data_IF_501343765996
#
_entry.id   IF_501343765996
#
_cell.length_a   1.000
_cell.length_b   1.000
_cell.length_c   1.000
_cell.angle_alpha   90.00
_cell.angle_beta   90.00
_cell.angle_gamma   90.00
#
_symmetry.space_group_name_H-M   'P 1'
#
loop_
_entity.id
_entity.type
_entity.pdbx_description
1 polymer ?
#
# COMPACT_ATOMS: atom_id res chain seq x y z
N UNK A 1 -28.19 4.49 -3.41
CA UNK A 1 -26.73 4.32 -2.90
C UNK A 1 -26.23 5.72 -2.64
N UNK A 2 -25.44 5.41 -1.15
CA UNK A 2 -24.84 6.68 -0.77
C UNK A 2 -23.30 6.90 -1.03
N UNK A 3 -22.81 5.94 -1.67
CA UNK A 3 -21.61 5.68 -1.82
C UNK A 3 -20.77 7.04 -2.44
N UNK A 4 -21.57 7.26 -3.90
CA UNK A 4 -21.16 8.69 -4.45
C UNK A 4 -20.92 10.15 -3.25
N UNK A 5 -22.14 9.63 -3.24
CA UNK A 5 -22.49 11.13 -2.15
C UNK A 5 -21.72 11.50 -1.10
N UNK A 6 -20.89 10.57 -0.34
CA UNK A 6 -20.38 10.28 0.81
C UNK A 6 -19.11 10.61 0.64
N UNK A 7 -18.56 10.31 -0.69
CA UNK A 7 -17.11 10.12 -1.47
C UNK A 7 -16.84 12.06 -1.71
N UNK A 8 -18.20 12.46 -2.13
CA UNK A 8 -18.47 13.71 -2.82
C UNK A 8 -18.69 14.83 -2.03
N UNK A 9 -18.83 14.46 -0.73
CA UNK A 9 -19.05 15.57 0.32
C UNK A 9 -17.55 15.64 1.40
N UNK A 10 -16.61 14.10 1.36
CA UNK A 10 -15.28 14.16 2.02
C UNK A 10 -14.43 15.18 1.00
N UNK A 11 -14.90 14.91 -0.25
CA UNK A 11 -14.18 15.89 -1.24
C UNK A 11 -14.49 17.45 -1.51
N UNK A 12 -15.65 17.61 -1.13
CA UNK A 12 -16.11 18.97 -1.02
C UNK A 12 -16.22 19.28 -3.09
N UNK A 13 -16.51 18.79 -3.45
CA UNK A 13 -16.96 18.70 -5.02
C UNK A 13 -18.34 17.97 -5.24
N UNK A 14 -19.12 18.33 -6.22
CA UNK A 14 -20.27 17.50 -7.06
C UNK A 14 -20.15 15.93 -7.35
N UNK A 15 -20.98 15.27 -6.89
CA UNK A 15 -21.43 13.79 -7.78
C UNK A 15 -20.39 13.44 -9.13
N UNK A 16 -20.79 13.98 -9.88
CA UNK A 16 -20.26 14.56 -11.05
C UNK A 16 -18.69 14.44 -11.51
N UNK A 17 -18.10 14.94 -10.09
CA UNK A 17 -16.65 15.26 -10.45
C UNK A 17 -15.81 13.73 -10.79
N UNK A 18 -14.91 13.87 -11.80
CA UNK A 18 -14.26 12.73 -12.44
C UNK A 18 -13.78 11.84 -10.90
N UNK A 19 -13.11 12.46 -10.07
CA UNK A 19 -12.20 12.09 -8.78
C UNK A 19 -13.71 11.32 -8.24
N UNK A 20 -14.42 11.99 -7.72
CA UNK A 20 -15.38 11.11 -7.12
C UNK A 20 -15.92 9.58 -7.99
N UNK A 21 -15.72 9.52 -8.83
CA UNK A 21 -16.11 8.45 -9.96
C UNK A 21 -14.77 7.17 -9.66
N UNK A 22 -13.83 8.01 -9.49
CA UNK A 22 -11.75 7.52 -9.13
C UNK A 22 -12.10 6.88 -7.83
N UNK A 23 -12.59 7.64 -6.77
CA UNK A 23 -12.49 7.18 -5.50
C UNK A 23 -13.53 5.85 -5.26
N UNK A 24 -14.36 6.29 -5.66
CA UNK A 24 -15.54 5.40 -5.64
C UNK A 24 -14.98 3.91 -6.28
N UNK A 25 -15.02 3.50 -7.40
CA UNK A 25 -13.87 2.18 -7.77
C UNK A 25 -13.02 1.89 -7.11
N UNK A 26 -12.23 2.77 -6.43
CA UNK A 26 -10.99 2.59 -5.83
C UNK A 26 -11.23 1.99 -4.44
N UNK A 27 -12.53 2.56 -3.44
CA UNK A 27 -12.82 2.48 -2.49
C UNK A 27 -13.46 1.03 -2.15
N UNK A 28 -14.36 0.88 -3.61
CA UNK A 28 -15.46 -0.44 -3.35
C UNK A 28 -14.05 -1.96 -3.60
N UNK A 29 -13.09 -1.24 -4.60
CA UNK A 29 -11.96 -2.86 -5.22
C UNK A 29 -11.45 -2.75 -3.57
N UNK A 30 -10.89 -1.76 -2.61
CA UNK A 30 -10.04 -1.67 -1.25
C UNK A 30 -10.76 -2.09 -0.32
N UNK A 31 -11.79 -1.79 -0.28
CA UNK A 31 -12.45 -1.92 1.08
C UNK A 31 -13.88 -2.86 1.11
N UNK A 32 -14.85 -2.31 0.20
CA UNK A 32 -16.28 -2.99 -0.23
C UNK A 32 -16.19 -4.43 -0.76
N UNK A 33 -15.79 -4.76 -1.38
CA UNK A 33 -15.40 -5.72 -2.03
C UNK A 33 -15.33 -7.03 -1.35
N UNK A 34 -14.56 -6.93 -0.21
CA UNK A 34 -14.44 -8.04 0.68
C UNK A 34 -15.26 -8.16 1.50
N UNK A 35 -15.92 -6.96 1.83
CA UNK A 35 -16.86 -7.29 3.31
C UNK A 35 -18.43 -7.95 1.84
N UNK A 36 -18.41 -7.76 0.67
CA UNK A 36 -19.12 -7.90 -0.25
C UNK A 36 -19.19 -9.32 -0.45
N UNK A 37 -18.11 -9.70 -0.71
CA UNK A 37 -17.55 -10.97 -0.89
C UNK A 37 -17.57 -11.95 0.57
N UNK A 38 -17.94 -11.64 1.50
CA UNK A 38 -17.41 -12.72 2.98
C UNK A 38 -19.14 -12.68 3.12
N UNK A 39 -20.12 -11.88 2.97
CA UNK A 39 -21.44 -11.57 3.33
C UNK A 39 -22.11 -12.98 2.19
N UNK A 40 -21.65 -13.01 1.02
CA UNK A 40 -22.14 -13.43 -0.20
C UNK A 40 -21.60 -15.06 -0.03
N UNK A 41 -20.39 -15.26 0.75
CA UNK A 41 -19.86 -16.60 1.02
C UNK A 41 -19.33 -17.15 -0.52
N UNK A 42 -18.15 -15.95 -0.44
CA UNK A 42 -17.63 -16.34 -1.58
C UNK A 42 -16.02 -16.36 -1.24
N UNK A 43 -15.06 -17.42 -1.95
CA UNK A 43 -14.26 -17.96 -1.60
C UNK A 43 -13.00 -16.74 -1.81
N UNK A 44 -12.21 -16.23 -0.98
CA UNK A 44 -10.80 -15.24 -2.01
C UNK A 44 -10.26 -16.12 -3.11
N UNK A 45 -10.18 -17.38 -2.84
CA UNK A 45 -9.62 -18.21 -4.01
C UNK A 45 -10.47 -19.27 -4.75
N UNK A 46 -10.30 -19.93 -6.27
CA UNK A 46 -11.16 -21.06 -6.58
C UNK A 46 -9.84 -22.28 -6.09
N UNK A 47 -9.79 -22.37 -5.28
CA UNK A 47 -8.53 -23.42 -4.68
C UNK A 47 -9.45 -24.71 -3.61
N UNK A 48 -9.20 -25.84 -3.68
CA UNK A 48 -9.72 -26.79 -2.81
C UNK A 48 -8.53 -27.38 -1.61
N UNK A 49 -7.63 -26.50 -1.84
CA UNK A 49 -6.49 -26.55 -0.64
C UNK A 49 -6.55 -25.58 0.39
N UNK A 50 -6.48 -25.98 2.20
CA UNK A 50 -6.81 -25.26 2.77
C UNK A 50 -5.95 -24.63 2.77
N UNK A 51 -6.24 -23.31 3.33
CA UNK A 51 -5.85 -22.03 3.98
C UNK A 51 -4.48 -21.94 5.09
N UNK A 52 -3.90 -21.36 4.61
CA UNK A 52 -1.68 -21.58 5.07
C UNK A 52 -2.34 -21.21 6.50
N UNK A 53 -3.01 -19.92 6.77
CA UNK A 53 -3.42 -19.15 8.18
C UNK A 53 -4.86 -18.56 8.39
N UNK A 54 -5.13 -18.93 9.30
CA UNK A 54 -6.80 -18.29 9.08
C UNK A 54 -6.84 -17.16 9.50
N UNK A 55 -7.39 -15.75 8.90
CA UNK A 55 -7.28 -14.40 9.14
C UNK A 55 -8.72 -14.37 10.03
N UNK A 56 -8.81 -13.48 10.93
CA UNK A 56 -10.09 -13.24 11.81
C UNK A 56 -10.20 -12.18 12.45
N UNK A 57 -9.15 -11.25 12.02
CA UNK A 57 -8.74 -9.77 12.02
C UNK A 57 -10.09 -8.68 11.33
N UNK A 58 -10.06 -9.45 10.09
CA UNK A 58 -11.33 -8.67 9.14
C UNK A 58 -12.76 -7.74 10.16
N UNK A 59 -12.96 -6.88 8.97
CA UNK A 59 -13.93 -6.13 9.55
C UNK A 59 -15.44 -6.30 10.47
N UNK A 60 -15.86 -8.16 9.69
CA UNK A 60 -16.81 -8.78 9.67
C UNK A 60 -16.83 -9.51 11.05
N UNK A 61 -15.50 -9.84 11.45
CA UNK A 61 -15.04 -10.51 12.14
C UNK A 61 -15.30 -9.72 13.64
N UNK A 62 -14.49 -8.11 13.48
CA UNK A 62 -14.63 -7.16 14.48
C UNK A 62 -15.70 -6.79 15.09
N UNK A 63 -17.01 -6.69 13.56
CA UNK A 63 -18.08 -6.50 14.24
C UNK A 63 -18.85 -7.70 14.99
N UNK A 64 -19.01 -9.10 14.48
CA UNK A 64 -19.53 -10.17 14.75
C UNK A 64 -18.56 -10.04 16.89
N UNK A 65 -17.47 -9.99 16.93
CA UNK A 65 -17.26 -9.99 18.39
C UNK A 65 -17.61 -8.84 19.19
N UNK A 66 -18.72 -7.95 18.62
CA UNK A 66 -19.79 -7.19 19.65
C UNK A 66 -20.80 -7.41 19.69
N UNK A 67 -21.36 -9.07 19.22
CA UNK A 67 -22.55 -9.27 19.69
C UNK A 67 -22.69 -9.91 21.29
N UNK A 68 -23.70 -10.15 21.29
CA UNK A 68 -23.96 -10.41 23.09
C UNK A 68 -23.07 -12.21 22.74
N UNK A 69 -22.56 -12.47 23.94
CA UNK A 69 -22.05 -13.71 24.50
C UNK A 69 -22.92 -14.45 24.65
N UNK A 70 -23.01 -15.66 24.30
CA UNK A 70 -24.37 -17.03 24.33
C UNK A 70 -24.27 -17.24 25.93
N UNK A 71 -23.16 -17.08 26.64
CA UNK A 71 -23.33 -17.40 28.62
C UNK A 71 -23.64 -15.49 28.55
N UNK A 72 -23.72 -14.99 28.47
CA UNK A 72 -24.17 -13.54 28.73
C UNK A 72 -25.59 -13.83 29.67
N UNK A 73 -25.66 -13.58 30.63
CA UNK A 73 -26.81 -13.58 31.39
C UNK A 73 -28.02 -12.31 31.17
N UNK A 74 -27.99 -11.60 30.35
CA UNK A 74 -28.71 -10.56 30.00
C UNK A 74 -28.31 -10.12 28.25
N UNK A 75 -29.43 -10.99 27.60
CA UNK A 75 -29.92 -11.08 26.18
C UNK A 75 -31.37 -10.90 26.02
N UNK A 76 -31.56 -9.11 26.51
CA UNK A 76 -32.15 -8.00 26.33
C UNK A 76 -32.07 -7.51 25.04
N UNK A 77 -32.78 -6.99 24.50
CA UNK A 77 -33.18 -6.11 23.60
C UNK A 77 -32.27 -4.78 23.41
N UNK A 78 -32.58 -3.74 25.35
CA UNK A 78 -31.59 -3.04 25.31
C UNK A 78 -30.53 -3.14 24.98
N UNK A 79 -29.62 -4.73 25.58
CA UNK A 79 -28.20 -5.22 25.41
C UNK A 79 -27.83 -5.04 24.40
N UNK A 80 -28.86 -5.79 23.25
CA UNK A 80 -28.22 -5.92 21.70
C UNK A 80 -28.59 -4.75 20.80
N UNK A 81 -29.42 -3.51 21.59
CA UNK A 81 -29.07 -2.31 20.72
C UNK A 81 -28.00 -1.40 21.12
N UNK A 82 -27.36 -1.62 22.55
CA UNK A 82 -26.03 -1.19 22.66
C UNK A 82 -25.09 -1.70 21.74
N UNK A 83 -24.93 -2.89 21.82
CA UNK A 83 -23.53 -4.13 20.84
C UNK A 83 -24.04 -3.14 19.83
N UNK A 84 -25.27 -3.28 19.06
CA UNK A 84 -25.46 -2.42 17.86
C UNK A 84 -24.97 -1.32 17.25
N UNK A 85 -25.07 -0.67 18.37
CA UNK A 85 -24.63 0.95 17.96
C UNK A 85 -22.75 0.92 18.05
N UNK A 86 -22.27 0.20 19.05
CA UNK A 86 -20.73 0.20 19.16
C UNK A 86 -20.53 -0.40 18.31
N UNK A 87 -20.82 -1.76 17.08
CA UNK A 87 -20.82 -2.07 15.72
C UNK A 87 -20.89 -1.15 14.52
N UNK A 88 -21.69 -0.18 15.03
CA UNK A 88 -22.35 0.91 13.74
C UNK A 88 -21.14 1.76 14.21
N UNK A 89 -20.51 2.42 15.13
CA UNK A 89 -19.38 3.10 15.34
C UNK A 89 -18.31 2.61 14.82
N UNK A 90 -17.80 1.29 15.12
CA UNK A 90 -16.44 0.47 14.65
C UNK A 90 -16.91 0.83 12.72
N UNK A 91 -17.64 0.35 12.36
CA UNK A 91 -17.83 0.08 10.76
C UNK A 91 -17.43 1.22 10.45
N UNK A 92 -18.74 2.58 10.52
CA UNK A 92 -18.42 3.17 9.96
C UNK A 92 -17.46 4.34 10.17
N UNK A 93 -16.71 4.66 11.54
CA UNK A 93 -15.28 4.73 11.41
C UNK A 93 -14.27 4.07 10.98
N UNK A 94 -14.05 3.21 10.61
CA UNK A 94 -12.95 2.50 10.06
C UNK A 94 -13.41 3.00 8.06
N UNK A 95 -14.62 2.87 7.66
CA UNK A 95 -15.28 3.26 6.28
C UNK A 95 -14.86 4.86 5.82
N UNK A 96 -14.75 5.53 7.09
CA UNK A 96 -14.78 6.95 6.97
C UNK A 96 -13.32 7.36 6.98
N UNK A 97 -12.41 6.43 7.67
CA UNK A 97 -10.63 6.62 7.90
C UNK A 97 -10.35 6.10 6.36
N UNK A 98 -11.11 4.97 5.92
CA UNK A 98 -10.42 4.34 4.62
C UNK A 98 -10.99 5.54 3.75
N UNK A 99 -12.18 6.15 3.35
CA UNK A 99 -12.29 7.19 2.31
C UNK A 99 -11.07 8.12 2.69
N UNK A 100 -11.11 9.03 4.10
CA UNK A 100 -10.51 9.87 3.92
C UNK A 100 -9.35 9.25 4.04
N UNK A 101 -8.46 8.25 3.98
CA UNK A 101 -6.98 8.36 3.36
C UNK A 101 -7.08 8.24 1.98
N UNK A 102 -8.03 7.66 1.24
CA UNK A 102 -8.32 7.84 -0.12
C UNK A 102 -8.33 9.11 -1.46
N UNK A 103 -8.87 9.54 -0.04
CA UNK A 103 -9.27 11.07 -0.81
C UNK A 103 -8.51 12.25 -0.72
N UNK A 104 -7.75 12.13 1.00
CA UNK A 104 -6.86 13.26 1.19
C UNK A 104 -5.33 12.62 1.36
N UNK A 105 -4.39 11.71 0.89
CA UNK A 105 -3.67 10.90 0.88
C UNK A 105 -3.37 10.46 -0.20
N UNK A 106 -3.98 9.25 -1.09
CA UNK A 106 -3.79 8.42 -2.25
C UNK A 106 -3.83 8.96 -3.44
N UNK A 107 -5.22 9.99 -3.19
CA UNK A 107 -5.22 10.43 -4.85
C UNK A 107 -4.56 11.95 -5.17
N UNK A 108 -4.40 12.56 -4.20
CA UNK A 108 -3.01 13.27 -4.55
C UNK A 108 -1.67 13.28 -4.78
N UNK A 109 -1.36 11.62 -4.57
CA UNK A 109 0.00 11.44 -4.69
C UNK A 109 -0.20 10.80 -5.97
N UNK A 110 -1.13 10.68 -6.49
CA UNK A 110 -1.19 10.46 -8.27
C UNK A 110 -0.25 11.74 -9.34
N UNK A 111 -0.46 12.26 -9.15
CA UNK A 111 -0.44 13.48 -9.76
C UNK A 111 1.85 13.72 -8.96
N UNK A 112 2.18 13.16 -8.09
CA UNK A 112 3.33 12.85 -7.34
C UNK A 112 3.89 11.53 -8.49
N UNK A 113 3.25 10.73 -8.07
CA UNK A 113 4.21 9.90 -9.15
C UNK A 113 3.87 9.59 -10.53
N UNK A 114 3.07 10.26 -11.38
CA UNK A 114 3.13 10.99 -12.73
C UNK A 114 4.18 11.59 -12.76
N UNK A 115 4.61 12.77 -12.40
CA UNK A 115 5.38 13.76 -12.19
C UNK A 115 7.35 12.82 -12.06
N UNK A 116 7.08 12.01 -11.24
CA UNK A 116 8.53 10.82 -11.08
C UNK A 116 8.79 10.09 -11.80
N UNK A 117 7.95 9.25 -12.45
CA UNK A 117 7.80 8.31 -13.31
C UNK A 117 8.31 9.36 -14.83
N UNK A 118 7.47 10.00 -15.19
CA UNK A 118 8.58 11.48 -16.31
C UNK A 118 9.78 12.00 -16.01
N UNK A 119 10.35 11.86 -14.72
CA UNK A 119 11.75 12.12 -14.41
C UNK A 119 12.32 10.83 -14.32
N UNK A 120 12.17 10.17 -14.95
CA UNK A 120 12.85 8.87 -14.01
C UNK A 120 14.17 8.75 -14.57
N UNK A 121 14.47 9.16 -15.81
CA UNK A 121 15.71 9.19 -16.51
C UNK A 121 16.70 10.19 -15.88
N UNK A 122 16.26 11.10 -15.59
CA UNK A 122 17.36 11.97 -14.61
C UNK A 122 18.10 11.15 -13.55
N UNK A 123 17.43 10.32 -13.04
CA UNK A 123 17.79 9.21 -11.76
C UNK A 123 18.75 8.33 -12.43
N UNK A 124 18.08 7.95 -13.37
CA UNK A 124 18.57 6.52 -14.19
C UNK A 124 18.55 6.83 -15.92
N UNK A 125 19.28 6.73 -16.63
CA UNK A 125 19.24 6.23 -18.25
C UNK A 125 18.75 5.48 -18.64
N UNK A 126 18.26 4.39 -17.22
CA UNK A 126 18.12 2.91 -17.69
C UNK A 126 16.17 3.21 -17.91
N UNK A 127 15.43 4.50 -17.13
CA UNK A 127 14.32 4.61 -16.43
C UNK A 127 13.65 3.35 -15.93
N UNK A 128 14.38 2.96 -15.27
CA UNK A 128 13.93 1.64 -14.31
C UNK A 128 13.68 2.13 -13.16
N UNK A 129 14.33 3.38 -12.69
CA UNK A 129 14.57 3.76 -11.26
C UNK A 129 13.40 5.19 -10.78
N UNK A 130 12.74 5.39 -10.15
CA UNK A 130 11.86 6.55 -9.51
C UNK A 130 12.45 7.18 -8.39
N UNK A 131 12.27 8.20 -8.02
CA UNK A 131 12.66 9.02 -7.29
C UNK A 131 11.23 9.94 -6.23
N UNK A 132 11.25 9.61 -5.28
CA UNK A 132 10.31 11.00 -4.22
C UNK A 132 11.02 11.78 -3.22
N UNK A 133 11.15 12.83 -3.66
CA UNK A 133 11.63 13.48 -2.69
C UNK A 133 10.74 13.78 -1.49
N UNK A 134 9.85 13.04 -1.39
CA UNK A 134 9.09 13.15 -0.07
C UNK A 134 8.01 11.53 0.01
N UNK A 135 8.13 10.56 0.95
CA UNK A 135 7.01 9.62 0.81
C UNK A 135 5.76 9.62 0.19
N UNK A 136 4.72 8.93 -0.37
CA UNK A 136 3.33 8.83 -0.84
C UNK A 136 3.08 7.83 -1.11
N UNK A 137 1.54 7.41 -1.17
CA UNK A 137 1.08 6.43 -1.45
C UNK A 137 1.28 5.99 -2.99
N UNK A 138 2.55 5.57 -3.44
CA UNK A 138 2.97 5.42 -4.67
C UNK A 138 2.79 3.74 -5.48
N UNK A 139 2.23 3.03 -4.83
CA UNK A 139 2.30 1.46 -5.48
C UNK A 139 1.13 1.34 -6.48
N UNK A 140 -0.24 1.64 -5.88
CA UNK A 140 -0.76 1.34 -7.31
C UNK A 140 -1.02 2.16 -8.60
N UNK A 141 -0.51 3.84 -8.22
CA UNK A 141 -0.54 4.55 -8.85
C UNK A 141 0.77 4.32 -10.06
N UNK A 142 1.81 3.61 -9.56
CA UNK A 142 2.69 2.82 -10.01
C UNK A 142 2.33 2.39 -11.51
N UNK A 143 1.79 1.41 -11.04
CA UNK A 143 1.08 -0.12 -11.85
C UNK A 143 0.15 0.80 -12.94
N UNK A 144 -0.71 1.53 -12.29
CA UNK A 144 -1.68 2.04 -13.26
C UNK A 144 -1.32 3.59 -14.05
N UNK A 145 -0.07 4.27 -13.91
CA UNK A 145 0.74 5.09 -14.92
C UNK A 145 1.64 3.72 -15.73
N UNK A 146 2.49 3.12 -15.24
CA UNK A 146 3.23 2.69 -16.05
C UNK A 146 2.43 1.82 -17.09
N UNK A 147 0.75 1.27 -17.09
CA UNK A 147 -0.04 0.40 -17.43
C UNK A 147 -0.01 1.85 -19.01
N UNK A 148 -0.81 3.00 -18.35
CA UNK A 148 -1.01 4.35 -18.91
C UNK A 148 0.19 4.78 -20.08
N UNK A 149 0.99 4.72 -19.57
CA UNK A 149 2.09 5.47 -20.11
C UNK A 149 3.09 4.28 -20.95
N UNK A 150 2.80 2.86 -20.66
CA UNK A 150 2.95 2.02 -21.71
C UNK A 150 4.92 1.71 -21.63
N UNK A 151 5.43 1.58 -20.47
CA UNK A 151 6.60 1.73 -19.85
C UNK A 151 7.35 0.48 -19.91
N UNK A 152 8.04 0.57 -20.94
CA UNK A 152 8.86 -0.82 -20.87
C UNK A 152 10.58 -0.43 -21.05
N UNK A 153 11.25 -1.05 -20.31
CA UNK A 153 11.08 -2.05 -19.45
C UNK A 153 10.30 -1.54 -18.11
N UNK A 154 9.77 -2.13 -17.24
CA UNK A 154 9.14 -1.82 -15.82
C UNK A 154 10.13 -1.30 -15.09
N UNK A 155 9.50 -0.50 -14.36
CA UNK A 155 10.44 0.27 -12.83
C UNK A 155 10.76 -0.76 -12.04
N UNK A 156 11.84 -1.02 -11.48
CA UNK A 156 11.94 -1.93 -10.81
C UNK A 156 12.59 -1.54 -9.51
N UNK A 157 12.77 -0.23 -8.96
CA UNK A 157 13.18 0.21 -7.56
C UNK A 157 12.20 1.93 -7.65
N UNK A 158 11.87 1.70 -6.26
CA UNK A 158 11.38 3.33 -6.15
C UNK A 158 12.54 4.07 -4.60
N UNK A 159 12.76 5.11 -5.02
CA UNK A 159 13.96 5.69 -3.97
C UNK A 159 13.00 7.13 -3.49
N UNK A 160 13.09 6.45 -2.04
CA UNK A 160 12.65 7.88 -1.34
C UNK A 160 12.91 8.18 -0.15
N UNK A 161 12.65 9.61 0.47
CA UNK A 161 13.12 10.16 1.54
C UNK A 161 12.09 9.36 2.55
N UNK A 162 12.84 8.75 3.65
CA UNK A 162 12.23 8.80 5.47
C UNK A 162 11.98 9.91 5.90
N UNK A 163 10.97 10.31 5.99
CA UNK A 163 11.03 12.22 7.02
C UNK A 163 11.68 11.69 8.70
N UNK A 164 11.04 10.29 9.16
CA UNK A 164 11.18 9.80 10.37
C UNK A 164 12.74 9.67 10.78
N UNK A 165 13.74 8.89 9.65
CA UNK A 165 14.98 8.79 10.05
C UNK A 165 15.73 9.60 9.16
N UNK A 166 15.21 10.46 8.42
CA UNK A 166 16.41 11.61 7.90
C UNK A 166 17.34 10.82 6.86
N UNK A 167 17.16 9.97 6.38
CA UNK A 167 17.52 8.72 5.42
C UNK A 167 16.66 8.53 4.36
N UNK A 168 17.28 7.44 3.55
CA UNK A 168 16.83 7.13 1.73
C UNK A 168 16.56 5.83 1.86
N UNK A 169 15.24 5.26 1.24
CA UNK A 169 14.90 4.16 1.37
C UNK A 169 15.03 4.02 -0.17
N UNK A 170 15.46 2.31 -0.65
CA UNK A 170 15.49 1.44 -1.79
C UNK A 170 14.07 0.20 -1.54
N UNK A 171 13.59 0.33 -2.05
CA UNK A 171 12.40 -0.28 -2.54
C UNK A 171 12.25 -0.62 -3.85
N UNK A 172 12.42 -2.26 -3.70
CA UNK A 172 11.64 -3.25 -4.87
C UNK A 172 10.66 -3.17 -4.94
N UNK A 173 9.74 -2.97 -6.69
CA UNK A 173 8.72 -2.97 -6.82
C UNK A 173 8.57 -3.96 -7.15
N UNK A 174 7.10 -4.48 -6.64
CA UNK A 174 6.68 -6.29 -6.79
C UNK A 174 6.17 -6.38 -8.46
N UNK A 175 6.11 -7.60 -8.35
CA UNK A 175 5.70 -7.88 -9.51
C UNK A 175 3.79 -8.17 -10.14
N UNK A 176 2.90 -7.85 -8.66
CA UNK A 176 2.02 -7.44 -8.74
C UNK A 176 1.64 -6.46 -7.43
N UNK A 177 0.55 -5.94 -7.30
CA UNK A 177 0.18 -5.42 -6.02
C UNK A 177 -0.47 -6.04 -5.22
N UNK A 178 -0.96 -7.26 -5.21
CA UNK A 178 -0.70 -8.16 -4.25
C UNK A 178 0.21 -9.30 -3.61
N UNK A 179 1.08 -9.23 -4.46
CA UNK A 179 2.25 -10.61 -4.43
C UNK A 179 3.59 -9.41 -3.38
N UNK A 180 3.92 -10.04 -2.96
CA UNK A 180 5.53 -9.95 -1.76
C UNK A 180 6.36 -10.23 -3.06
N UNK A 181 6.32 -11.29 -4.15
CA UNK A 181 7.57 -11.48 -4.91
C UNK A 181 8.01 -9.68 -5.29
N UNK A 182 9.26 -9.47 -5.87
CA UNK A 182 10.05 -8.34 -6.10
C UNK A 182 10.00 -8.48 -7.81
N UNK A 183 10.10 -8.26 -8.49
CA UNK A 183 10.63 -7.39 -10.09
C UNK A 183 11.89 -7.93 -9.66
N UNK A 184 13.23 -7.01 -8.74
CA UNK A 184 14.28 -7.16 -9.04
C UNK A 184 14.16 -7.45 -7.17
N UNK A 185 14.40 -7.80 -6.65
CA UNK A 185 15.01 -7.77 -5.12
C UNK A 185 16.50 -7.23 -5.25
N UNK A 186 16.79 -6.51 -4.00
CA UNK A 186 18.28 -6.19 -3.66
C UNK A 186 18.96 -7.80 -3.32
N UNK A 187 20.65 -7.11 -3.98
CA UNK A 187 21.43 -8.02 -4.24
C UNK A 187 21.52 -9.43 -3.08
N UNK A 188 21.43 -10.36 -3.79
CA UNK A 188 21.42 -11.98 -2.42
C UNK A 188 22.27 -11.00 -1.26
N UNK A 189 24.12 -10.42 -2.06
CA UNK A 189 25.00 -10.16 -0.86
C UNK A 189 25.01 -9.35 -0.01
N UNK A 190 24.03 -8.41 -0.18
CA UNK A 190 23.49 -7.38 0.85
C UNK A 190 22.44 -7.96 1.33
N UNK A 191 21.82 -8.72 1.44
CA UNK A 191 20.03 -8.98 2.24
C UNK A 191 20.43 -9.32 3.78
N UNK A 192 20.05 -8.81 4.99
CA UNK A 192 20.55 -9.30 6.00
C UNK A 192 21.83 -8.40 6.56
N UNK A 193 22.67 -7.53 6.03
CA UNK A 193 23.74 -6.61 6.14
C UNK A 193 23.09 -5.13 6.25
N UNK A 194 23.82 -4.41 7.41
CA UNK A 194 23.27 -3.05 7.71
C UNK A 194 25.09 -2.40 7.83
N UNK A 195 24.67 -0.74 8.30
CA UNK A 195 25.73 -0.17 8.44
C UNK A 195 27.23 -0.34 7.85
N UNK A 196 28.17 0.06 8.38
CA UNK A 196 29.50 -0.42 7.88
C UNK A 196 29.51 -1.92 6.98
N UNK A 197 28.97 -2.72 7.24
CA UNK A 197 28.88 -4.19 6.59
C UNK A 197 28.37 -4.03 5.68
N UNK A 198 27.10 -3.33 5.22
CA UNK A 198 26.68 -3.29 3.74
C UNK A 198 27.36 -2.05 3.20
N UNK A 199 28.16 -0.86 3.79
CA UNK A 199 28.94 -0.27 3.07
C UNK A 199 29.81 -0.43 2.54
N UNK A 200 30.84 -1.61 2.95
CA UNK A 200 31.76 -2.67 2.55
C UNK A 200 31.27 -3.36 1.57
N UNK A 201 30.17 -4.29 1.76
CA UNK A 201 30.11 -4.89 0.77
C UNK A 201 29.44 -4.68 -0.21
N UNK A 202 28.57 -3.68 -0.49
CA UNK A 202 28.12 -2.70 -1.98
C UNK A 202 28.94 -2.06 -2.09
N UNK A 203 30.12 -1.60 -1.56
CA UNK A 203 31.10 -0.22 -2.21
C UNK A 203 30.25 1.21 -1.99
N UNK A 204 29.41 1.33 -1.40
CA UNK A 204 28.60 2.31 -1.19
C UNK A 204 28.29 2.97 0.01
N UNK A 205 29.12 4.49 0.07
CA UNK A 205 29.51 4.59 1.65
C UNK A 205 27.80 4.72 2.62
N UNK A 206 27.78 5.07 3.50
CA UNK A 206 26.35 5.60 4.31
C UNK A 206 24.89 4.55 4.03
N UNK A 207 24.79 2.91 3.79
CA UNK A 207 24.21 2.15 3.85
C UNK A 207 23.53 1.94 5.75
N UNK A 208 22.37 1.37 5.63
CA UNK A 208 21.67 1.72 6.84
C UNK A 208 21.39 -0.33 6.90
N UNK A 209 20.61 -0.53 6.17
CA UNK A 209 20.14 -1.72 5.90
C UNK A 209 19.71 -2.58 4.70
N UNK A 210 19.75 -3.77 4.70
CA UNK A 210 18.88 -4.08 3.30
C UNK A 210 18.35 -5.15 3.89
N UNK A 211 16.67 -5.79 3.79
CA UNK A 211 15.77 -6.63 4.48
C UNK A 211 16.00 -7.97 4.15
N UNK A 212 15.81 -9.11 4.52
CA UNK A 212 16.45 -10.49 4.75
C UNK A 212 15.84 -11.03 2.74
N UNK A 213 14.62 -10.42 2.71
CA UNK A 213 13.96 -10.66 1.09
C UNK A 213 14.91 -9.86 -0.15
N UNK A 214 15.26 -8.87 0.46
CA UNK A 214 15.86 -8.28 -0.59
C UNK A 214 15.03 -6.68 -0.92
N UNK A 215 13.41 -6.64 -0.83
CA UNK A 215 12.66 -5.95 -1.17
C UNK A 215 12.05 -4.67 -0.52
N UNK A 216 12.99 -4.17 0.39
CA UNK A 216 13.89 -2.87 0.96
C UNK A 216 15.25 -2.82 1.09
N UNK A 217 15.57 -1.98 1.11
CA UNK A 217 17.04 -1.26 2.03
C UNK A 217 17.18 -0.10 2.28
N UNK A 218 18.20 0.69 2.78
CA UNK A 218 18.04 2.49 3.22
C UNK A 218 19.70 2.51 2.98
N UNK A 219 19.80 3.98 2.77
CA UNK A 219 21.15 4.64 2.87
C UNK A 219 20.61 6.10 3.51
N UNK A 220 22.11 6.43 3.96
CA UNK A 220 21.72 7.82 4.72
C UNK A 220 21.71 8.74 3.79
N UNK A 221 21.58 8.58 2.91
CA UNK A 221 21.81 10.04 1.58
C UNK A 221 21.11 9.71 0.50
N UNK A 222 20.42 10.62 -0.82
CA UNK A 222 19.57 10.35 -2.29
C UNK A 222 20.91 9.34 -2.91
N UNK A 223 22.01 10.31 -3.00
CA UNK A 223 23.24 9.23 -4.09
C UNK A 223 23.52 8.26 -3.41
N UNK A 224 23.29 7.44 -2.33
CA UNK A 224 23.85 6.54 -2.11
C UNK A 224 22.78 5.65 -2.22
N UNK A 225 21.44 5.80 -2.03
CA UNK A 225 20.02 5.31 -2.34
C UNK A 225 19.73 4.95 -3.94
N UNK A 226 20.66 6.08 -4.35
CA UNK A 226 20.44 5.70 -5.99
C UNK A 226 21.54 5.07 -6.29
N UNK A 227 22.79 4.83 -6.06
CA UNK A 227 23.90 4.17 -6.18
C UNK A 227 23.56 2.47 -6.19
N UNK A 228 22.84 2.14 -4.92
CA UNK A 228 22.36 1.29 -4.52
C UNK A 228 21.25 0.36 -5.82
N UNK A 229 20.43 1.54 -5.68
CA UNK A 229 19.70 0.89 -6.72
C UNK A 229 20.03 1.13 -8.53
N UNK A 230 21.06 1.19 -8.75
CA UNK A 230 21.57 1.83 -9.61
C UNK A 230 22.53 0.13 -10.08
N UNK A 231 23.61 0.22 -9.13
CA UNK A 231 23.86 -1.51 -9.11
C UNK A 231 22.72 -2.67 -8.86
N UNK A 232 21.87 -2.24 -8.30
CA UNK A 232 20.96 -3.25 -8.08
C UNK A 232 20.26 -3.81 -9.08
N UNK A 233 20.21 -2.65 -10.37
CA UNK A 233 19.57 -2.64 -11.28
C UNK A 233 20.46 -3.61 -12.73
N UNK A 234 21.92 -3.16 -12.41
CA UNK A 234 22.94 -3.51 -13.11
C UNK A 234 23.45 -5.04 -13.07
N UNK A 235 23.33 -5.99 -11.75
CA UNK A 235 23.78 -7.06 -11.20
C UNK A 235 22.50 -8.27 -11.43
#
# INVERSE_FOLDING_TARGET
>A
HFGKEIIAKELQVDESHPDVHRLFLTIYKSFMEAIDAIDNGINQYDTDQPARYVNSTHLSSRVGRLNLDWTDPDQSSEKEDEAFHRAMSLAGSEFLDGVRFYARSWLPARSVVIKAVEGRFDVDPSGEIVAFHRFCPWKLHLFEVEEEMKISPPIKYVIYEDDRSKGWRVQAVSVSPDRFESRKALPAQWRGLRDEELSKESGIPGGVFVHNSGFIGGNKTYDGAAAMAKAAVAL
#
